data_IF_967295112250
#
_entry.id   IF_967295112250
#
_cell.length_a   1.000
_cell.length_b   1.000
_cell.length_c   1.000
_cell.angle_alpha   90.00
_cell.angle_beta   90.00
_cell.angle_gamma   90.00
#
_symmetry.space_group_name_H-M   'P 1'
#
loop_
_entity.id
_entity.type
_entity.pdbx_description
1 polymer ?
#
# COMPACT_ATOMS: atom_id res chain seq x y z
N UNK A 1 6.86 35.16 19.11
CA UNK A 1 6.66 33.74 18.96
C UNK A 1 7.44 33.26 17.90
N UNK A 2 8.07 32.32 18.31
CA UNK A 2 9.06 31.48 17.21
C UNK A 2 8.14 30.41 17.37
N UNK A 3 8.40 30.00 15.60
CA UNK A 3 8.06 28.44 15.44
C UNK A 3 9.34 27.91 15.09
N UNK A 4 9.21 26.47 15.46
CA UNK A 4 10.27 25.86 15.43
C UNK A 4 9.88 24.53 14.48
N UNK A 5 10.09 24.27 13.58
CA UNK A 5 10.29 23.45 12.42
C UNK A 5 10.55 22.26 12.97
N UNK A 6 9.64 20.75 13.20
CA UNK A 6 10.73 19.81 13.01
C UNK A 6 10.78 18.84 12.35
N UNK A 7 11.52 18.85 11.66
CA UNK A 7 11.98 18.30 9.97
C UNK A 7 12.05 16.58 10.34
N UNK A 8 12.91 15.84 11.24
CA UNK A 8 12.74 14.36 11.12
C UNK A 8 11.50 13.98 11.93
N UNK A 9 11.19 12.88 11.14
CA UNK A 9 10.27 11.72 11.25
C UNK A 9 10.78 10.36 12.18
N UNK A 10 10.43 9.43 12.84
CA UNK A 10 10.94 8.53 13.39
C UNK A 10 9.89 7.06 13.45
N UNK A 11 9.15 7.07 12.07
CA UNK A 11 7.81 6.57 12.10
C UNK A 11 7.69 5.21 11.08
N UNK A 12 8.91 5.42 10.01
CA UNK A 12 8.49 4.64 8.85
C UNK A 12 9.97 4.60 8.49
N UNK A 13 9.97 3.15 8.10
CA UNK A 13 11.07 3.01 7.69
C UNK A 13 11.79 3.26 6.43
N UNK A 14 12.92 3.07 5.73
CA UNK A 14 13.83 3.89 4.75
C UNK A 14 12.87 3.24 3.56
N UNK A 15 13.15 2.12 3.43
CA UNK A 15 12.83 1.27 2.27
C UNK A 15 11.43 2.01 1.51
N UNK A 16 9.87 1.97 2.90
CA UNK A 16 8.80 2.59 2.43
C UNK A 16 8.71 4.39 2.26
N UNK A 17 9.79 4.93 2.79
CA UNK A 17 10.20 6.45 2.44
C UNK A 17 10.50 6.44 1.11
N UNK A 18 11.44 5.82 0.72
CA UNK A 18 12.21 5.62 -0.65
C UNK A 18 10.71 5.51 -2.23
N UNK A 19 9.77 4.39 -1.30
CA UNK A 19 9.30 3.98 -2.49
C UNK A 19 8.35 4.78 -2.22
N UNK A 20 7.73 5.55 -1.16
CA UNK A 20 6.61 6.92 -0.98
C UNK A 20 7.22 7.67 -1.78
N UNK A 21 8.59 8.27 -1.79
CA UNK A 21 9.19 9.48 -2.45
C UNK A 21 9.04 9.52 -3.49
N UNK A 22 9.13 8.60 -4.64
CA UNK A 22 9.26 7.99 -5.84
C UNK A 22 7.65 8.22 -6.28
N UNK A 23 6.90 7.69 -5.38
CA UNK A 23 5.17 8.02 -5.91
C UNK A 23 4.81 9.13 -5.61
N UNK A 24 5.58 10.22 -4.10
CA UNK A 24 5.24 11.55 -4.22
C UNK A 24 5.68 12.41 -4.71
N UNK A 25 7.05 12.16 -5.31
CA UNK A 25 7.30 13.34 -6.47
C UNK A 25 6.42 13.65 -7.55
N UNK A 26 5.93 12.59 -8.38
CA UNK A 26 4.70 12.55 -9.38
C UNK A 26 3.98 13.38 -9.28
N UNK A 27 3.49 13.40 -7.72
CA UNK A 27 2.13 14.30 -7.05
C UNK A 27 2.50 15.17 -6.55
N UNK A 28 4.03 15.92 -6.77
CA UNK A 28 4.23 17.36 -6.09
C UNK A 28 4.54 17.62 -5.04
N UNK A 29 4.69 16.08 -3.84
CA UNK A 29 5.38 15.79 -2.70
C UNK A 29 7.01 16.54 -2.12
N UNK A 30 7.13 16.76 -1.12
CA UNK A 30 8.58 16.54 -0.88
C UNK A 30 9.05 15.13 -0.32
N UNK A 31 10.16 15.02 -0.11
CA UNK A 31 11.12 13.71 -0.54
C UNK A 31 10.68 13.74 1.28
N UNK A 32 10.52 12.50 2.05
CA UNK A 32 10.64 12.26 3.55
C UNK A 32 11.86 11.31 3.60
N UNK A 33 12.57 10.46 2.88
CA UNK A 33 13.73 9.61 3.25
C UNK A 33 14.17 10.42 3.74
N UNK A 34 14.79 11.31 3.76
CA UNK A 34 16.11 12.52 3.81
C UNK A 34 15.46 13.26 5.25
N UNK A 35 14.40 12.97 5.98
CA UNK A 35 14.47 13.55 7.04
C UNK A 35 13.65 12.21 7.80
N UNK A 36 14.00 10.89 7.54
CA UNK A 36 13.78 9.84 8.33
C UNK A 36 15.32 9.30 9.13
N UNK A 37 14.61 9.02 10.38
CA UNK A 37 15.48 8.80 11.61
C UNK A 37 14.91 7.16 12.41
N UNK A 38 13.96 6.54 11.77
CA UNK A 38 14.02 5.15 11.83
C UNK A 38 14.81 4.12 12.06
N UNK A 39 14.80 3.74 13.48
CA UNK A 39 16.64 2.90 13.82
C UNK A 39 16.00 1.27 14.33
N UNK A 40 14.62 1.02 14.60
CA UNK A 40 13.98 -0.31 14.44
C UNK A 40 14.30 -0.84 13.35
N UNK A 41 13.06 -2.42 13.08
CA UNK A 41 13.56 -3.22 12.27
C UNK A 41 13.34 -3.01 10.79
N UNK A 42 14.10 -3.67 9.76
CA UNK A 42 14.31 -2.88 8.44
C UNK A 42 12.82 -3.42 7.84
N UNK A 43 12.52 -2.19 7.40
CA UNK A 43 11.18 -1.97 6.62
C UNK A 43 10.99 -2.34 5.21
N UNK A 44 10.52 -3.45 4.47
CA UNK A 44 10.44 -4.30 2.95
C UNK A 44 8.78 -3.31 2.63
N UNK A 45 9.20 -3.21 1.28
CA UNK A 45 8.09 -2.92 0.38
C UNK A 45 8.21 -4.27 -0.53
N UNK A 46 7.01 -4.99 -1.02
CA UNK A 46 6.60 -6.01 -2.23
C UNK A 46 5.71 -5.78 -3.27
N UNK A 47 6.53 -5.65 -4.30
CA UNK A 47 5.61 -5.43 -5.87
C UNK A 47 4.95 -7.16 -5.90
N UNK A 48 3.90 -7.92 -6.02
CA UNK A 48 3.61 -9.20 -6.35
C UNK A 48 2.60 -8.88 -7.21
N UNK A 49 3.33 -9.53 -8.67
CA UNK A 49 2.22 -10.07 -9.69
C UNK A 49 1.76 -10.97 -9.64
N UNK A 50 -0.07 -10.43 -9.86
CA UNK A 50 -0.66 -11.92 -9.48
C UNK A 50 -1.11 -12.13 -11.18
N UNK A 51 -1.83 -13.40 -11.18
CA UNK A 51 -2.86 -13.76 -12.58
C UNK A 51 -3.98 -13.09 -12.43
N UNK A 52 -4.75 -13.40 -11.68
CA UNK A 52 -6.03 -12.61 -11.63
C UNK A 52 -6.15 -11.93 -9.89
N UNK A 53 -7.42 -11.80 -9.80
CA UNK A 53 -7.97 -10.88 -8.59
C UNK A 53 -7.72 -12.05 -7.45
N UNK A 54 -8.44 -13.39 -7.64
CA UNK A 54 -8.73 -14.37 -6.76
C UNK A 54 -7.26 -14.85 -6.42
N UNK A 55 -6.04 -14.76 -6.67
CA UNK A 55 -4.85 -14.99 -6.75
C UNK A 55 -3.80 -13.94 -5.85
N UNK A 56 -4.90 -12.47 -6.11
CA UNK A 56 -4.25 -11.79 -5.36
C UNK A 56 -4.72 -11.55 -3.60
N UNK A 57 -6.03 -12.22 -3.97
CA UNK A 57 -6.84 -12.44 -2.50
C UNK A 57 -6.13 -13.17 -1.72
N UNK A 58 -5.84 -14.47 -2.17
CA UNK A 58 -5.18 -16.02 -1.56
C UNK A 58 -3.53 -15.55 -1.04
N UNK A 59 -2.96 -14.64 -2.06
CA UNK A 59 -1.59 -14.04 -1.51
C UNK A 59 -1.65 -13.06 0.10
N UNK A 60 -2.69 -12.16 -0.40
CA UNK A 60 -3.08 -11.39 1.13
C UNK A 60 -3.27 -12.40 2.17
N UNK A 61 -3.99 -13.41 1.79
CA UNK A 61 -4.70 -14.25 3.21
C UNK A 61 -3.39 -15.00 3.60
N UNK A 62 -2.39 -15.43 3.08
CA UNK A 62 -1.27 -16.10 3.00
C UNK A 62 -0.15 -14.85 4.19
N UNK A 63 -0.31 -13.92 3.72
CA UNK A 63 0.55 -12.87 3.72
C UNK A 63 0.13 -12.54 5.38
N UNK A 64 -1.03 -12.70 5.69
CA UNK A 64 -1.66 -11.88 7.06
C UNK A 64 -1.61 -12.99 8.16
N UNK A 65 -1.70 -14.54 7.70
CA UNK A 65 -1.37 -15.27 8.37
C UNK A 65 0.08 -15.52 8.81
N UNK A 66 1.40 -15.15 8.45
CA UNK A 66 2.26 -15.29 8.53
C UNK A 66 2.24 -13.54 9.43
N UNK A 67 1.67 -12.86 9.24
CA UNK A 67 2.35 -11.41 10.06
C UNK A 67 1.26 -11.08 11.21
N UNK A 68 0.46 -11.91 11.34
CA UNK A 68 -0.81 -11.62 12.66
C UNK A 68 -0.08 -12.82 13.59
N UNK A 69 0.63 -13.94 13.54
CA UNK A 69 1.66 -14.91 14.42
C UNK A 69 2.92 -13.86 14.86
N UNK A 70 3.67 -12.93 13.80
CA UNK A 70 4.41 -12.18 13.96
C UNK A 70 4.34 -11.01 14.67
N UNK A 71 3.43 -10.61 14.76
CA UNK A 71 2.29 -9.22 15.12
C UNK A 71 1.60 -9.02 16.15
N UNK A 72 1.26 -10.01 17.17
CA UNK A 72 0.30 -10.72 17.70
C UNK A 72 -1.26 -9.10 18.74
N UNK A 73 0.15 -8.13 18.66
CA UNK A 73 -1.03 -7.09 19.21
C UNK A 73 -1.10 -5.77 18.26
N UNK A 74 -0.57 -5.72 16.84
CA UNK A 74 -0.27 -4.83 15.69
C UNK A 74 -1.44 -4.96 15.25
N UNK A 75 -2.19 -3.70 14.72
CA UNK A 75 -3.41 -3.42 13.52
C UNK A 75 -2.58 -3.53 12.25
N UNK A 76 -2.68 -4.56 11.31
CA UNK A 76 -2.69 -4.69 10.13
C UNK A 76 -3.98 -4.50 9.27
N UNK A 77 -3.29 -3.77 7.34
CA UNK A 77 -4.44 -3.44 6.84
C UNK A 77 -4.21 -4.10 5.66
N UNK A 78 -5.91 -4.37 4.95
CA UNK A 78 -5.72 -4.78 3.69
C UNK A 78 -6.51 -3.29 3.04
N UNK A 79 -5.90 -2.59 1.74
CA UNK A 79 -6.75 -1.61 1.38
C UNK A 79 -6.54 -1.46 0.04
N UNK A 80 -7.74 -1.35 -0.82
CA UNK A 80 -8.36 -1.00 -2.33
C UNK A 80 -8.87 -0.02 -3.04
N UNK A 81 -7.90 0.22 -4.28
CA UNK A 81 -8.57 1.47 -4.86
C UNK A 81 -10.01 2.26 -5.24
N UNK A 82 -10.94 0.80 -5.22
CA UNK A 82 -12.42 0.98 -5.43
C UNK A 82 -13.59 0.48 -4.06
N UNK A 83 -14.40 1.10 -3.91
CA UNK A 83 -15.43 0.57 -3.09
C UNK A 83 -15.52 -1.17 -3.66
N UNK A 84 -15.98 -1.31 -4.55
CA UNK A 84 -16.03 -2.46 -4.89
C UNK A 84 -14.92 -4.05 -5.05
N UNK A 85 -13.10 -3.33 -5.05
CA UNK A 85 -12.63 -3.84 -4.51
C UNK A 85 -12.13 -4.17 -3.50
N UNK A 86 -12.34 -3.04 -2.31
CA UNK A 86 -12.87 -3.69 -1.18
C UNK A 86 -13.49 -4.85 -0.51
N UNK A 87 -15.29 -4.47 -1.00
CA UNK A 87 -15.52 -5.46 -0.81
C UNK A 87 -15.33 -6.84 -1.18
N UNK A 88 -14.70 -6.92 -2.76
CA UNK A 88 -14.15 -8.07 -2.82
C UNK A 88 -13.18 -8.89 -2.08
N UNK A 89 -12.07 -8.11 -1.79
CA UNK A 89 -10.98 -8.57 -0.68
C UNK A 89 -12.18 -8.92 0.59
N UNK A 90 -12.65 -8.04 1.18
CA UNK A 90 -13.65 -8.41 2.87
C UNK A 90 -14.42 -9.91 2.67
N UNK A 91 -15.11 -10.17 1.12
CA UNK A 91 -15.53 -10.89 1.10
C UNK A 91 -14.95 -12.47 1.09
N UNK A 92 -13.18 -12.06 0.46
CA UNK A 92 -12.72 -13.33 0.29
C UNK A 92 -11.87 -13.34 1.53
N UNK A 93 -11.85 -12.65 2.86
CA UNK A 93 -11.01 -12.65 3.63
C UNK A 93 -11.91 -13.04 5.04
N UNK A 94 -13.67 -12.88 4.61
CA UNK A 94 -14.02 -12.92 5.91
C UNK A 94 -14.83 -14.89 5.30
N UNK A 95 -14.70 -15.03 4.02
CA UNK A 95 -14.83 -16.45 4.17
C UNK A 95 -13.63 -17.63 4.18
N UNK A 96 -12.58 -16.78 4.62
CA UNK A 96 -11.40 -17.28 5.18
C UNK A 96 -10.99 -17.72 6.42
N UNK A 97 -10.53 -18.62 7.39
CA UNK A 97 -10.09 -18.97 8.61
C UNK A 97 -9.49 -17.52 9.43
N UNK A 98 -9.05 -16.49 8.45
CA UNK A 98 -8.67 -15.01 9.30
C UNK A 98 -9.78 -14.01 9.29
N UNK A 99 -11.53 -14.74 8.94
CA UNK A 99 -12.37 -14.01 9.47
C UNK A 99 -12.75 -13.30 11.08
N UNK A 100 -12.47 -14.81 12.06
CA UNK A 100 -12.03 -13.93 13.51
C UNK A 100 -11.39 -12.63 13.95
N UNK A 101 -10.18 -12.50 12.53
CA UNK A 101 -9.22 -11.31 12.84
C UNK A 101 -9.68 -10.12 12.07
N UNK A 102 -11.14 -10.11 11.65
CA UNK A 102 -11.49 -9.00 10.71
C UNK A 102 -12.20 -8.42 11.48
N UNK A 103 -11.98 -7.11 11.09
CA UNK A 103 -12.67 -5.94 11.81
C UNK A 103 -14.38 -5.90 11.47
N UNK A 104 -15.35 -5.53 11.97
CA UNK A 104 -16.81 -5.57 11.53
C UNK A 104 -17.14 -4.54 11.31
N UNK A 105 -16.65 -3.72 12.12
CA UNK A 105 -17.01 -2.20 11.20
C UNK A 105 -15.95 -1.31 10.30
N UNK A 106 -16.22 -0.19 9.45
CA UNK A 106 -15.20 -0.03 9.36
C UNK A 106 -14.41 1.41 9.68
N UNK A 107 -14.74 1.19 11.26
CA UNK A 107 -13.61 2.07 11.82
C UNK A 107 -12.68 1.60 12.72
N UNK A 108 -11.48 2.41 12.86
CA UNK A 108 -10.38 1.76 13.35
C UNK A 108 -10.65 1.78 14.65
N UNK A 109 -11.13 0.67 15.28
CA UNK A 109 -11.06 0.34 16.98
C UNK A 109 -12.50 -0.86 16.99
N UNK A 110 -11.82 -1.96 17.51
CA UNK A 110 -12.77 -2.60 18.08
C UNK A 110 -12.33 -3.08 19.13
N UNK A 111 -13.44 -3.54 19.79
CA UNK A 111 -13.53 -3.76 21.75
C UNK A 111 -12.85 -5.33 22.01
N UNK A 112 -12.85 -6.02 20.72
CA UNK A 112 -12.10 -7.55 20.62
C UNK A 112 -10.94 -7.36 20.36
N UNK A 113 -9.79 -7.34 21.10
CA UNK A 113 -7.90 -7.47 20.78
C UNK A 113 -7.85 -8.22 19.53
N UNK A 114 -8.64 -9.06 19.53
CA UNK A 114 -8.51 -10.11 18.17
C UNK A 114 -8.53 -9.66 17.07
N UNK A 115 -9.55 -8.83 16.60
CA UNK A 115 -9.72 -8.05 15.71
C UNK A 115 -8.95 -7.15 15.30
N UNK A 116 -7.65 -7.49 14.70
CA UNK A 116 -6.42 -6.90 13.89
C UNK A 116 -6.31 -6.63 12.41
N UNK A 117 -7.36 -7.37 11.62
CA UNK A 117 -7.33 -7.13 10.22
C UNK A 117 -8.39 -5.81 9.71
N UNK A 118 -7.60 -5.05 9.99
CA UNK A 118 -8.76 -3.57 9.25
C UNK A 118 -8.45 -3.91 7.41
N UNK A 119 -9.57 -3.61 6.78
CA UNK A 119 -9.92 -3.86 4.98
C UNK A 119 -10.90 -2.40 5.17
N UNK A 120 -9.94 -1.67 3.75
CA UNK A 120 -10.25 -0.33 3.77
C UNK A 120 -10.44 0.02 2.91
N UNK A 121 -11.21 1.13 2.28
CA UNK A 121 -10.83 1.59 1.11
C UNK A 121 -9.47 2.70 0.92
N UNK A 122 -8.73 3.38 0.06
CA UNK A 122 -7.48 3.78 0.25
C UNK A 122 -7.45 5.33 0.75
N UNK A 123 -9.21 5.65 0.70
CA UNK A 123 -9.55 7.38 1.13
C UNK A 123 -9.35 7.23 2.62
N UNK A 124 -10.06 5.73 2.95
CA UNK A 124 -10.25 5.67 4.86
C UNK A 124 -8.98 5.17 5.77
N UNK A 125 -8.04 4.94 4.98
CA UNK A 125 -6.34 5.03 5.66
C UNK A 125 -6.05 6.01 6.59
N UNK A 126 -6.56 7.47 6.13
CA UNK A 126 -6.03 8.80 6.55
C UNK A 126 -5.57 8.51 8.01
N UNK A 127 -5.03 8.84 8.72
CA UNK A 127 -4.94 9.12 9.79
C UNK A 127 -4.93 7.53 11.09
N UNK A 128 -4.81 6.98 9.88
CA UNK A 128 -4.35 5.38 11.20
C UNK A 128 -2.97 4.82 10.41
N UNK A 129 -2.64 4.32 11.17
CA UNK A 129 -1.33 4.19 11.55
C UNK A 129 -1.28 2.33 11.61
N UNK A 130 -0.48 1.73 10.48
CA UNK A 130 -0.59 0.08 10.79
C UNK A 130 1.44 -0.63 10.59
N UNK A 131 0.88 -1.70 11.51
CA UNK A 131 1.99 -2.92 11.26
C UNK A 131 2.54 -2.97 10.06
N UNK A 132 1.73 -3.26 9.50
CA UNK A 132 1.76 -3.56 7.60
C UNK A 132 0.61 -3.61 7.29
N UNK A 133 0.81 -3.05 5.62
CA UNK A 133 -0.37 -2.84 4.85
C UNK A 133 -0.52 -3.69 3.39
N UNK A 134 -1.31 -4.94 3.02
CA UNK A 134 -1.69 -5.24 2.05
C UNK A 134 -2.29 -4.39 0.78
N UNK A 135 -1.92 -3.68 0.15
CA UNK A 135 -2.35 -3.08 -1.30
C UNK A 135 -2.91 -3.92 -2.32
N UNK A 136 -4.13 -4.68 -2.34
CA UNK A 136 -5.12 -5.05 -3.52
C UNK A 136 -5.67 -4.32 -3.82
N UNK A 137 -5.53 -5.07 -5.33
CA UNK A 137 -6.40 -5.04 -6.87
C UNK A 137 -5.80 -3.60 -7.16
N UNK A 138 -4.26 -3.12 -6.98
CA UNK A 138 -4.07 -1.97 -7.51
C UNK A 138 -3.80 -1.54 -9.30
N UNK A 139 -3.76 -2.76 -9.49
CA UNK A 139 -4.44 -2.37 -10.63
C UNK A 139 -5.49 -1.53 -11.46
N UNK A 140 -6.06 -1.14 -10.62
CA UNK A 140 -7.63 -0.15 -10.79
C UNK A 140 -7.24 0.90 -9.83
N UNK A 141 -5.92 1.44 -9.49
CA UNK A 141 -4.97 2.64 -9.25
C UNK A 141 -5.75 4.04 -9.99
N UNK A 142 -5.78 3.56 -11.12
CA UNK A 142 -5.65 4.87 -11.81
C UNK A 142 -7.71 5.25 -12.26
N UNK A 143 -8.46 4.60 -11.33
CA UNK A 143 -9.72 5.16 -11.37
C UNK A 143 -9.81 5.85 -10.43
N UNK A 144 -9.15 6.22 -9.28
CA UNK A 144 -8.63 7.45 -8.71
C UNK A 144 -8.10 8.88 -9.29
N UNK A 145 -8.21 8.98 -10.72
CA UNK A 145 -7.54 9.81 -11.59
C UNK A 145 -6.74 10.63 -10.84
N UNK A 146 -7.23 12.04 -10.81
CA UNK A 146 -5.82 12.95 -10.45
C UNK A 146 -5.32 12.92 -8.96
N UNK A 147 -5.86 12.24 -7.84
CA UNK A 147 -6.12 11.94 -6.78
C UNK A 147 -4.83 10.63 -6.32
N UNK A 148 -4.87 9.94 -7.55
CA UNK A 148 -4.33 8.61 -7.44
C UNK A 148 -2.79 8.68 -6.95
N UNK A 149 -1.78 9.31 -6.62
CA UNK A 149 -0.71 9.16 -6.51
C UNK A 149 -0.53 9.59 -4.87
N UNK A 150 -1.44 11.02 -4.64
CA UNK A 150 -1.51 11.57 -3.46
C UNK A 150 -1.92 10.41 -2.43
N UNK A 151 -3.23 9.65 -3.09
CA UNK A 151 -3.69 8.82 -1.91
C UNK A 151 -2.83 7.38 -1.80
N UNK A 152 -1.94 6.96 -3.06
CA UNK A 152 -1.23 5.83 -3.06
C UNK A 152 -0.14 5.95 -1.82
N UNK A 153 0.37 7.42 -2.07
CA UNK A 153 1.64 7.84 -1.00
C UNK A 153 1.23 7.88 0.16
N UNK A 154 0.04 7.89 0.81
CA UNK A 154 -0.74 8.53 1.80
C UNK A 154 -1.03 7.09 2.15
N UNK A 155 -1.03 5.90 1.61
CA UNK A 155 -1.41 4.59 1.86
C UNK A 155 -0.02 3.95 2.44
N UNK A 156 1.00 4.38 1.30
CA UNK A 156 2.36 3.61 1.59
C UNK A 156 2.54 4.39 2.68
N UNK A 157 2.85 5.10 3.43
CA UNK A 157 3.44 5.71 4.08
C UNK A 157 2.73 5.88 5.70
N UNK A 158 1.30 5.24 5.49
CA UNK A 158 0.55 4.43 6.85
C UNK A 158 1.33 3.62 7.36
N UNK A 159 2.15 2.58 6.43
CA UNK A 159 2.62 1.34 7.44
C UNK A 159 3.66 1.81 7.75
N UNK A 160 4.03 1.14 9.12
CA UNK A 160 5.55 0.99 9.69
C UNK A 160 6.82 0.14 9.34
N UNK A 161 6.39 -0.84 8.81
CA UNK A 161 7.51 -2.02 8.40
C UNK A 161 7.42 -2.43 7.25
N UNK A 162 6.39 -3.34 6.87
CA UNK A 162 5.54 -3.80 5.69
C UNK A 162 4.88 -3.05 4.94
N UNK A 163 4.88 -3.28 3.53
CA UNK A 163 4.04 -2.76 2.62
C UNK A 163 4.63 -3.72 1.51
N UNK A 164 3.14 -4.81 1.13
CA UNK A 164 3.02 -5.73 -0.09
C UNK A 164 2.18 -4.92 -0.63
N UNK A 165 2.34 -4.74 -2.62
CA UNK A 165 1.42 -4.16 -3.17
C UNK A 165 1.33 -5.17 -4.33
N UNK A 166 0.15 -5.14 -4.83
CA UNK A 166 -0.95 -6.79 -5.08
C UNK A 166 -1.38 -6.23 -6.63
N UNK A 167 -0.98 -6.58 -7.69
CA UNK A 167 -1.41 -6.13 -9.39
C UNK A 167 -1.74 -7.24 -10.01
N UNK A 168 -2.34 -7.34 -11.12
CA UNK A 168 -2.46 -8.17 -12.01
C UNK A 168 -1.99 -6.99 -13.38
N UNK A 169 -0.91 -7.98 -14.25
CA UNK A 169 -0.41 -7.32 -15.40
C UNK A 169 -1.96 -6.48 -16.11
N UNK A 170 -1.32 -5.11 -15.86
CA UNK A 170 -2.06 -4.52 -16.90
C UNK A 170 -1.53 -4.47 -18.63
N UNK A 171 -1.85 -4.87 -19.49
CA UNK A 171 -2.19 -4.78 -20.60
C UNK A 171 -2.54 -3.39 -21.39
N UNK A 172 -1.09 -2.27 -20.77
CA UNK A 172 -1.33 -1.39 -21.95
C UNK A 172 -0.81 -1.69 -23.20
N UNK A 173 -2.41 -1.44 -24.19
CA UNK A 173 -1.86 -0.89 -25.71
C UNK A 173 -0.35 -0.10 -25.95
N UNK A 174 0.44 -0.75 -25.62
CA UNK A 174 1.66 0.52 -25.68
C UNK A 174 2.31 0.52 -27.53
N UNK A 175 1.90 1.31 -27.58
CA UNK A 175 2.91 1.70 -28.92
C UNK A 175 3.99 2.64 -28.07
N UNK A 176 5.20 1.98 -28.04
CA UNK A 176 5.88 2.65 -27.71
C UNK A 176 6.77 2.32 -26.70
N UNK A 177 8.02 1.00 -26.52
CA UNK A 177 8.88 0.80 -25.41
C UNK A 177 9.86 1.97 -24.81
N UNK A 178 9.33 1.63 -23.36
CA UNK A 178 10.00 2.61 -22.54
C UNK A 178 10.66 1.53 -21.56
N UNK A 179 12.35 1.60 -21.96
CA UNK A 179 13.37 0.84 -21.21
C UNK A 179 12.94 1.69 -19.92
N UNK A 180 12.56 0.68 -18.65
CA UNK A 180 12.96 1.41 -17.38
C UNK A 180 14.16 0.66 -16.90
N UNK A 181 15.55 1.08 -16.43
CA UNK A 181 16.51 0.92 -15.84
C UNK A 181 16.63 2.06 -14.65
N UNK A 182 15.99 1.71 -13.76
CA UNK A 182 16.61 2.53 -12.28
C UNK A 182 17.46 1.59 -11.00
N UNK A 183 18.61 1.35 -10.98
CA UNK A 183 19.82 1.17 -10.41
C UNK A 183 19.36 1.25 -9.17
N UNK A 184 18.36 1.89 -8.38
CA UNK A 184 18.15 1.85 -6.89
C UNK A 184 16.93 0.84 -6.25
N UNK A 185 16.02 0.50 -7.26
CA UNK A 185 14.90 -0.61 -6.97
C UNK A 185 15.03 -1.85 -7.11
N UNK A 186 15.21 -2.97 -6.12
CA UNK A 186 16.18 -4.40 -6.40
C UNK A 186 14.96 -4.97 -7.27
N UNK A 187 13.77 -5.22 -7.99
CA UNK A 187 12.74 -5.72 -8.23
C UNK A 187 12.07 -5.36 -9.38
N UNK A 188 11.80 -6.66 -10.04
CA UNK A 188 11.05 -6.15 -11.55
C UNK A 188 9.67 -6.05 -11.75
N UNK A 189 9.23 -4.57 -10.98
CA UNK A 189 7.84 -4.38 -11.18
C UNK A 189 7.62 -2.71 -11.97
N UNK A 190 8.23 -2.81 -13.52
CA UNK A 190 8.23 -2.03 -14.57
C UNK A 190 6.70 -1.19 -14.39
N UNK A 191 5.69 -2.22 -14.99
CA UNK A 191 4.37 -1.25 -15.21
C UNK A 191 3.40 -1.15 -13.69
N UNK A 192 3.36 -1.31 -12.89
CA UNK A 192 3.00 -0.93 -11.57
C UNK A 192 3.70 0.50 -11.28
N UNK A 193 5.06 0.22 -11.31
CA UNK A 193 6.03 1.74 -10.97
C UNK A 193 5.66 2.39 -12.49
N UNK A 194 5.59 2.20 -13.37
CA UNK A 194 5.00 3.24 -14.74
C UNK A 194 3.50 3.98 -14.24
N UNK A 195 2.51 2.96 -13.46
CA UNK A 195 1.33 3.90 -13.10
C UNK A 195 2.16 4.45 -11.80
N UNK A 196 2.36 4.32 -11.30
CA UNK A 196 2.63 5.10 -10.13
C UNK A 196 4.09 6.71 -10.47
N UNK A 197 4.48 5.72 -11.24
CA UNK A 197 5.63 7.41 -12.10
C UNK A 197 4.91 8.20 -12.80
N UNK A 198 3.50 7.82 -13.84
CA UNK A 198 3.40 8.42 -14.64
C UNK A 198 3.93 8.06 -16.30
N UNK A 199 2.89 7.23 -16.88
CA UNK A 199 2.81 8.03 -18.56
C UNK A 199 1.61 8.59 -18.78
N UNK A 200 1.50 9.96 -18.99
CA UNK A 200 0.34 10.87 -18.99
C UNK A 200 -0.28 10.92 -20.53
N UNK A 201 -0.24 9.16 -20.68
CA UNK A 201 -1.51 8.96 -22.38
C UNK A 201 -2.69 8.48 -21.88
N UNK A 202 -3.41 9.46 -21.64
CA UNK A 202 -5.39 8.82 -22.01
C UNK A 202 -5.52 10.41 -23.03
N UNK A 203 -6.33 9.83 -24.38
CA UNK A 203 -6.73 10.53 -25.23
C UNK A 203 -8.37 11.11 -24.48
N UNK A 204 -8.44 12.65 -25.13
CA UNK A 204 -9.49 13.34 -24.63
C UNK A 204 -10.71 12.58 -24.95
#
# INVERSE_FOLDING_TARGET
MKVIELKTHYRIGHEICRVADVVGKAAGLAPIEDDCNYKDAEAKVHFIQCADDDEQAARIIEGLKIQLTAYPEDLLAVAAPRIADREFLRERLEASELSPFVLPHRESGSDDPNQRIYIAHLYEIKGLEFRTIHLGLMQHLHKLRENQKRIAYTAITRAKTTVSIYFVTIQHRVCGRVSLHDPRLRHPAPDLLLILRGSSVFPS
#
